data_IF_124559496826
#
_entry.id   IF_124559496826
#
_cell.length_a   1.000
_cell.length_b   1.000
_cell.length_c   1.000
_cell.angle_alpha   90.00
_cell.angle_beta   90.00
_cell.angle_gamma   90.00
#
_symmetry.space_group_name_H-M   'P 1'
#
loop_
_entity.id
_entity.type
_entity.pdbx_description
1 polymer ?
#
# COMPACT_ATOMS: atom_id res chain seq x y z
N UNK A 1 -4.61 11.45 73.40
CA UNK A 1 -3.46 12.21 72.36
C UNK A 1 -3.97 11.30 70.71
N UNK A 2 -4.60 12.37 70.12
CA UNK A 2 -5.12 11.67 68.47
C UNK A 2 -3.90 13.10 67.69
N UNK A 3 -3.34 12.18 67.07
CA UNK A 3 -2.75 12.61 66.21
C UNK A 3 -3.10 13.03 64.96
N UNK A 4 -2.85 14.64 64.85
CA UNK A 4 -3.73 14.93 63.36
C UNK A 4 -3.18 14.81 62.43
N UNK A 5 -3.27 13.78 61.50
CA UNK A 5 -2.74 13.69 60.42
C UNK A 5 -2.79 15.03 59.40
N UNK A 6 -2.36 15.48 58.88
CA UNK A 6 -2.37 16.73 57.94
C UNK A 6 -2.19 16.64 56.54
N UNK A 7 -3.55 15.65 56.09
CA UNK A 7 -3.66 15.31 54.50
C UNK A 7 -2.85 16.37 53.43
N UNK A 8 -1.56 15.67 53.35
CA UNK A 8 -1.14 16.27 52.43
C UNK A 8 -2.06 16.37 50.59
N UNK A 9 -2.33 17.74 50.53
CA UNK A 9 -3.14 18.00 49.23
C UNK A 9 -2.15 17.82 47.94
N UNK A 10 -2.23 16.75 47.40
CA UNK A 10 -1.39 16.02 45.83
C UNK A 10 -1.30 17.45 45.35
N UNK A 11 0.20 17.55 45.39
CA UNK A 11 0.34 18.84 44.15
C UNK A 11 0.52 19.13 42.70
N UNK A 12 -0.79 19.67 42.17
CA UNK A 12 -0.51 19.64 41.11
C UNK A 12 0.02 19.67 40.12
N UNK A 13 0.33 18.88 39.11
CA UNK A 13 1.69 18.75 38.35
C UNK A 13 2.01 19.91 37.38
N UNK A 14 1.02 20.79 36.93
CA UNK A 14 1.20 21.99 36.04
C UNK A 14 0.54 23.06 36.63
N UNK A 15 1.11 24.34 36.94
CA UNK A 15 0.58 25.22 36.91
C UNK A 15 0.53 26.68 36.26
N UNK A 16 -0.48 27.63 36.25
CA UNK A 16 -0.34 28.82 35.20
C UNK A 16 0.12 29.54 36.34
N UNK A 17 1.31 30.55 35.50
CA UNK A 17 1.92 31.45 35.70
C UNK A 17 1.88 32.68 34.93
N UNK A 18 2.44 34.10 35.48
CA UNK A 18 2.40 35.18 34.47
C UNK A 18 3.84 35.82 34.18
N UNK A 19 4.05 36.42 33.78
CA UNK A 19 5.93 37.33 33.32
C UNK A 19 5.27 38.51 32.97
N UNK A 20 5.48 39.56 34.00
CA UNK A 20 5.41 40.86 33.55
C UNK A 20 6.39 41.25 32.01
N UNK A 21 6.31 41.99 31.54
CA UNK A 21 6.30 42.17 29.93
C UNK A 21 6.49 44.20 30.18
N UNK A 22 7.53 44.71 29.19
CA UNK A 22 8.04 45.85 29.68
C UNK A 22 6.71 47.39 29.33
N UNK A 23 5.33 46.53 27.76
CA UNK A 23 4.45 46.73 27.92
C UNK A 23 3.35 47.04 28.95
N UNK A 24 3.13 46.62 30.05
CA UNK A 24 2.91 46.74 31.24
C UNK A 24 1.76 45.33 30.83
N UNK A 25 1.78 44.64 29.86
CA UNK A 25 1.04 43.07 29.93
C UNK A 25 2.00 42.27 30.44
N UNK A 26 1.17 41.17 30.85
CA UNK A 26 1.51 39.82 31.44
C UNK A 26 1.34 38.45 30.41
N UNK A 27 2.85 37.94 29.65
CA UNK A 27 2.43 36.61 29.48
C UNK A 27 2.33 35.68 29.93
N UNK A 28 1.40 34.76 30.24
CA UNK A 28 1.15 33.51 30.35
C UNK A 28 1.58 32.35 30.07
N UNK A 29 2.46 31.60 31.09
CA UNK A 29 3.26 30.08 30.61
C UNK A 29 2.85 29.14 31.76
N UNK A 30 2.94 27.44 31.34
CA UNK A 30 2.69 27.24 31.97
C UNK A 30 3.77 26.11 33.28
N UNK A 31 3.64 26.22 34.60
CA UNK A 31 5.07 25.84 35.41
C UNK A 31 4.79 24.19 35.57
N UNK A 32 5.69 22.96 34.98
CA UNK A 32 5.13 22.33 34.92
C UNK A 32 6.19 20.92 35.87
N UNK A 33 5.48 20.12 36.39
CA UNK A 33 6.66 19.74 37.33
C UNK A 33 6.27 18.05 37.15
N UNK A 34 7.44 17.14 36.55
CA UNK A 34 7.32 15.98 36.48
C UNK A 34 7.97 15.27 36.78
N UNK A 35 8.17 14.25 37.31
CA UNK A 35 9.10 12.93 37.28
C UNK A 35 10.50 13.60 37.78
N UNK A 36 10.71 14.37 39.21
CA UNK A 36 11.64 15.13 39.65
C UNK A 36 12.02 16.68 38.41
N UNK A 37 11.73 16.67 37.41
CA UNK A 37 12.23 17.41 36.53
C UNK A 37 10.93 18.39 36.08
N UNK A 38 11.71 20.10 36.19
CA UNK A 38 10.76 21.31 36.01
C UNK A 38 10.81 21.94 34.67
N UNK A 39 9.94 22.12 34.23
CA UNK A 39 9.96 22.52 32.83
C UNK A 39 9.13 24.04 32.72
N UNK A 40 8.99 24.69 31.62
CA UNK A 40 8.06 26.00 31.67
C UNK A 40 7.38 25.99 30.09
N UNK A 41 6.15 25.79 29.81
CA UNK A 41 5.62 26.38 28.50
C UNK A 41 5.22 27.73 28.84
N UNK A 42 5.77 28.47 27.35
CA UNK A 42 5.05 29.53 26.99
C UNK A 42 3.84 29.53 26.14
N UNK A 43 2.32 30.44 26.50
CA UNK A 43 1.47 30.09 25.69
C UNK A 43 1.56 31.01 24.32
N UNK A 44 2.33 32.04 23.94
CA UNK A 44 1.74 33.37 23.37
C UNK A 44 0.28 33.79 23.83
N UNK A 45 -0.07 34.02 25.43
CA UNK A 45 -1.30 34.56 25.36
C UNK A 45 -0.96 35.31 26.16
N UNK A 46 -1.69 36.56 26.55
CA UNK A 46 -1.12 37.93 27.22
C UNK A 46 -2.27 38.24 28.05
N UNK A 47 -1.93 38.73 29.34
CA UNK A 47 -3.11 39.47 29.87
C UNK A 47 -3.02 40.86 29.35
N UNK A 48 -3.83 41.82 29.37
CA UNK A 48 -3.67 43.32 28.94
C UNK A 48 -4.10 44.00 30.04
N UNK A 49 -3.46 45.55 29.69
CA UNK A 49 -3.88 46.18 31.03
C UNK A 49 -5.27 46.67 31.02
N UNK A 50 -5.84 46.53 31.87
CA UNK A 50 -7.54 46.74 31.68
C UNK A 50 -8.03 48.38 31.85
N UNK A 51 -7.93 48.78 30.91
CA UNK A 51 -8.54 50.45 30.01
C UNK A 51 -9.75 50.48 29.78
N UNK A 52 -10.73 49.61 29.30
CA UNK A 52 -11.58 49.10 28.96
C UNK A 52 -12.50 48.05 28.93
N UNK A 53 -14.36 47.87 29.15
CA UNK A 53 -14.63 46.64 29.07
C UNK A 53 -14.20 46.10 27.85
N UNK A 54 -13.97 46.10 26.80
CA UNK A 54 -13.42 45.21 25.57
C UNK A 54 -12.61 44.66 26.20
N UNK A 55 -11.43 45.29 26.78
CA UNK A 55 -10.35 44.53 27.22
C UNK A 55 -10.22 43.71 28.22
N UNK A 56 -11.43 44.02 29.24
CA UNK A 56 -11.82 43.31 30.45
C UNK A 56 -12.27 41.36 29.43
N UNK A 57 -13.38 41.67 28.98
CA UNK A 57 -13.85 40.82 27.87
C UNK A 57 -12.83 40.07 27.25
N UNK A 58 -12.17 40.50 26.83
CA UNK A 58 -10.63 39.48 25.92
C UNK A 58 -9.83 38.83 27.49
N UNK A 59 -9.54 39.86 27.96
CA UNK A 59 -8.61 38.99 29.26
C UNK A 59 -9.64 37.80 30.02
N UNK A 60 -10.62 38.25 30.20
CA UNK A 60 -11.65 36.57 30.55
C UNK A 60 -11.76 35.77 29.47
N UNK A 61 -11.69 35.38 28.18
CA UNK A 61 -11.66 34.49 27.34
C UNK A 61 -10.22 33.86 27.24
N UNK A 62 -9.12 35.08 27.51
CA UNK A 62 -8.08 34.55 27.49
C UNK A 62 -7.61 33.34 28.29
N UNK A 63 -8.04 33.87 29.95
CA UNK A 63 -7.85 33.78 31.05
C UNK A 63 -8.67 31.81 30.88
N UNK A 64 -9.73 32.17 30.23
CA UNK A 64 -10.86 30.45 30.22
C UNK A 64 -9.98 29.94 29.22
N UNK A 65 -9.30 30.24 27.89
CA UNK A 65 -8.17 29.44 27.06
C UNK A 65 -7.06 28.72 27.99
N UNK A 66 -6.62 29.88 28.54
CA UNK A 66 -5.41 29.02 29.46
C UNK A 66 -5.28 27.94 30.52
N UNK A 67 -6.71 28.09 31.48
CA UNK A 67 -6.93 26.81 32.01
C UNK A 67 -7.64 25.95 31.58
N UNK A 68 -7.90 25.72 29.91
CA UNK A 68 -8.72 25.01 29.02
C UNK A 68 -7.20 23.69 28.83
N UNK A 69 -6.18 24.45 28.30
CA UNK A 69 -4.92 24.48 28.19
C UNK A 69 -3.89 23.18 29.19
N UNK A 70 -4.25 24.04 30.14
CA UNK A 70 -3.48 23.85 31.78
C UNK A 70 -4.41 22.01 31.55
N UNK A 71 -5.40 22.06 31.90
CA UNK A 71 -6.32 20.76 31.87
C UNK A 71 -6.22 19.88 31.55
N UNK A 72 -6.22 20.31 30.03
CA UNK A 72 -5.58 19.46 28.87
C UNK A 72 -3.69 18.57 29.46
N UNK A 73 -3.48 19.70 29.64
CA UNK A 73 -1.76 18.98 29.85
C UNK A 73 -1.75 18.09 30.85
N UNK A 74 -2.57 18.57 32.14
CA UNK A 74 -2.89 17.69 33.44
C UNK A 74 -3.26 16.37 33.29
N UNK A 75 -4.56 16.33 31.95
CA UNK A 75 -4.76 14.79 31.42
C UNK A 75 -3.61 14.19 30.62
N UNK A 76 -2.78 14.97 29.68
CA UNK A 76 -1.84 14.38 29.08
C UNK A 76 -0.58 13.74 29.77
N UNK A 77 -0.17 14.03 31.16
CA UNK A 77 0.47 13.99 32.10
C UNK A 77 0.25 12.61 32.89
N UNK A 78 -1.20 13.03 33.05
CA UNK A 78 -1.78 11.87 34.05
C UNK A 78 -1.99 10.75 32.94
N UNK A 79 -2.12 10.62 31.72
CA UNK A 79 -2.50 9.61 30.83
C UNK A 79 -0.89 8.98 31.14
N UNK A 80 0.34 9.73 30.45
CA UNK A 80 1.51 9.13 30.51
C UNK A 80 2.22 8.49 31.80
N UNK A 81 1.45 8.56 32.77
CA UNK A 81 1.59 8.22 33.96
C UNK A 81 1.43 6.77 34.19
N UNK A 82 0.22 6.79 33.90
CA UNK A 82 -0.77 5.70 33.47
C UNK A 82 -0.60 4.45 32.35
N UNK A 83 1.08 4.80 31.95
CA UNK A 83 1.47 4.04 31.11
C UNK A 83 0.27 4.28 29.70
N UNK A 84 -0.62 4.87 29.10
CA UNK A 84 -1.54 5.91 28.47
C UNK A 84 -1.05 5.87 27.09
N UNK A 85 -0.38 5.97 26.33
CA UNK A 85 0.57 6.72 25.36
C UNK A 85 -0.25 8.24 25.19
N UNK A 86 0.45 9.12 25.42
CA UNK A 86 0.16 10.39 24.81
C UNK A 86 -0.24 11.03 23.55
N UNK A 87 -1.37 11.24 22.84
CA UNK A 87 -1.77 11.79 21.50
C UNK A 87 -0.60 12.37 20.89
N UNK A 88 -0.22 13.40 22.19
CA UNK A 88 1.27 14.70 21.62
C UNK A 88 2.82 14.40 21.02
N UNK A 89 2.88 13.43 21.27
CA UNK A 89 4.22 12.35 20.81
C UNK A 89 4.46 12.02 19.70
N UNK A 90 2.98 11.39 19.12
CA UNK A 90 1.97 10.76 17.66
C UNK A 90 2.32 12.29 17.13
N UNK A 91 1.44 12.93 17.39
CA UNK A 91 1.14 14.51 16.69
C UNK A 91 2.35 14.95 15.87
N UNK A 92 3.46 14.64 15.81
CA UNK A 92 4.87 15.15 15.91
C UNK A 92 5.34 13.81 14.88
N UNK A 93 5.39 12.71 14.82
CA UNK A 93 5.73 11.66 13.86
C UNK A 93 5.45 12.22 12.51
N UNK A 94 6.35 12.59 11.67
CA UNK A 94 5.77 12.55 10.00
C UNK A 94 5.25 11.19 9.50
N UNK A 95 4.55 11.65 8.43
CA UNK A 95 4.10 10.26 7.61
C UNK A 95 5.27 9.53 7.08
N UNK A 96 6.28 10.01 6.83
CA UNK A 96 7.28 9.37 6.09
C UNK A 96 8.15 8.02 7.38
N UNK A 97 8.21 8.81 8.03
CA UNK A 97 8.96 8.19 8.92
C UNK A 97 7.78 7.23 9.85
N UNK A 98 6.33 7.29 9.65
CA UNK A 98 5.54 6.24 10.12
C UNK A 98 5.84 5.25 8.74
N UNK A 99 5.44 5.57 7.16
CA UNK A 99 5.67 4.47 6.42
C UNK A 99 6.87 3.85 6.23
N UNK A 100 8.16 4.47 6.54
CA UNK A 100 9.33 3.32 7.06
C UNK A 100 9.15 2.48 7.95
N UNK A 101 8.85 2.68 8.63
CA UNK A 101 8.04 2.00 10.14
C UNK A 101 7.51 0.77 9.83
N UNK A 102 6.17 1.55 8.69
CA UNK A 102 5.12 -0.17 8.55
C UNK A 102 6.01 -0.84 6.98
N UNK A 103 7.24 -0.10 6.75
CA UNK A 103 7.75 -0.87 5.45
C UNK A 103 8.97 -2.01 6.24
N UNK A 104 9.61 -1.71 7.10
CA UNK A 104 10.05 -2.55 8.31
C UNK A 104 9.38 -3.32 9.18
N UNK A 105 7.95 -3.12 9.33
CA UNK A 105 7.09 -4.04 9.58
C UNK A 105 6.54 -5.50 8.73
N UNK A 106 6.39 -4.76 7.49
CA UNK A 106 6.10 -5.21 6.53
C UNK A 106 6.75 -6.28 5.79
N UNK A 107 8.25 -5.90 5.98
CA UNK A 107 9.24 -6.71 5.40
C UNK A 107 9.67 -7.76 6.20
N UNK A 108 9.73 -7.93 7.57
CA UNK A 108 9.73 -8.80 8.63
C UNK A 108 9.01 -9.68 8.90
N UNK A 109 7.28 -9.47 7.95
CA UNK A 109 6.60 -10.44 8.03
C UNK A 109 6.69 -11.04 5.99
N UNK A 110 7.36 -10.87 5.52
CA UNK A 110 7.92 -11.32 4.39
C UNK A 110 6.78 -11.42 3.41
N UNK A 111 6.12 -9.94 3.66
CA UNK A 111 5.19 -9.58 2.39
C UNK A 111 5.84 -9.19 1.07
N UNK A 112 5.62 -9.95 -0.03
CA UNK A 112 6.24 -9.89 -1.08
C UNK A 112 6.11 -8.62 -1.94
N UNK A 113 4.93 -7.42 -1.13
CA UNK A 113 4.32 -6.36 -2.09
C UNK A 113 5.20 -4.59 -1.07
N UNK A 114 6.21 -4.93 -1.06
CA UNK A 114 7.03 -4.00 0.48
C UNK A 114 7.52 -2.86 -0.53
N UNK A 115 7.50 -3.59 -1.62
CA UNK A 115 8.66 -2.37 -2.86
C UNK A 115 7.98 -1.37 -3.81
N UNK A 116 6.07 -1.38 -3.48
CA UNK A 116 5.52 -0.51 -3.88
C UNK A 116 5.73 0.63 -2.93
N UNK A 117 5.32 -0.04 -1.53
CA UNK A 117 5.70 1.52 -0.68
C UNK A 117 6.75 1.47 -0.37
N UNK A 118 8.21 1.62 -0.98
CA UNK A 118 9.09 2.22 -0.66
C UNK A 118 9.12 2.85 -2.49
N UNK A 119 8.15 3.10 -3.18
CA UNK A 119 7.95 4.02 -4.30
C UNK A 119 7.14 5.20 -3.37
N UNK A 120 6.26 4.43 -2.19
CA UNK A 120 5.19 5.54 -1.79
C UNK A 120 5.70 6.68 -1.03
N UNK A 121 6.79 6.33 -0.31
CA UNK A 121 7.69 7.34 0.72
C UNK A 121 8.64 8.12 0.12
N UNK A 122 8.81 7.60 -1.82
CA UNK A 122 9.65 8.83 -2.49
C UNK A 122 8.65 9.97 -2.71
N UNK A 123 7.52 8.88 -2.70
CA UNK A 123 6.42 10.42 -3.40
C UNK A 123 6.12 11.27 -2.73
N UNK A 124 5.60 10.64 -0.92
CA UNK A 124 5.52 11.27 0.15
C UNK A 124 6.58 12.88 0.68
N UNK A 125 7.79 12.36 0.00
CA UNK A 125 9.17 13.20 0.58
C UNK A 125 9.07 13.89 -0.70
N UNK A 126 8.47 13.85 -2.00
CA UNK A 126 8.50 15.01 -2.79
C UNK A 126 7.04 15.69 -2.58
N UNK A 127 5.94 15.46 -2.12
CA UNK A 127 4.46 16.07 -1.79
C UNK A 127 4.73 17.24 -0.49
N UNK A 128 5.52 16.28 0.58
CA UNK A 128 5.68 17.25 1.92
C UNK A 128 6.06 16.48 2.77
N UNK A 129 7.74 16.35 2.76
CA UNK A 129 8.89 15.47 3.89
C UNK A 129 8.60 15.90 5.58
N UNK A 130 8.08 16.92 5.15
CA UNK A 130 7.73 17.48 6.57
C UNK A 130 6.00 17.18 7.27
N UNK A 131 5.20 16.69 6.85
CA UNK A 131 4.19 16.41 6.40
C UNK A 131 3.76 15.74 7.88
N UNK A 132 3.14 15.75 8.82
CA UNK A 132 2.95 15.11 10.47
C UNK A 132 2.31 14.20 10.40
N UNK A 133 1.78 13.15 11.16
CA UNK A 133 0.57 12.54 11.25
C UNK A 133 -0.77 13.06 12.05
N UNK A 134 -0.83 14.11 12.69
CA UNK A 134 -2.02 15.08 13.27
C UNK A 134 -2.02 15.80 12.17
N UNK A 135 -1.26 16.22 10.83
CA UNK A 135 -2.03 17.03 9.67
C UNK A 135 -2.65 16.56 9.02
N UNK A 136 -2.60 15.28 8.70
CA UNK A 136 -3.54 14.44 7.80
C UNK A 136 -4.75 14.25 7.95
N UNK A 137 -5.66 15.13 7.62
CA UNK A 137 -6.64 15.56 7.53
C UNK A 137 -7.30 14.87 6.05
N UNK A 138 -8.80 15.20 5.72
CA UNK A 138 -9.48 14.91 4.78
C UNK A 138 -8.55 15.99 3.30
N UNK A 139 -8.76 17.55 3.86
CA UNK A 139 -8.29 18.30 3.11
C UNK A 139 -6.60 18.11 2.37
N UNK A 140 -5.82 17.64 3.43
CA UNK A 140 -4.55 17.09 2.84
C UNK A 140 -4.67 15.78 1.96
N UNK A 141 -5.63 14.94 2.48
CA UNK A 141 -5.65 13.78 1.21
C UNK A 141 -6.28 14.53 -0.21
N UNK A 142 -6.60 15.08 -0.29
CA UNK A 142 -7.68 15.57 -1.76
C UNK A 142 -6.41 16.61 -2.25
N UNK A 143 -5.77 17.37 -1.54
CA UNK A 143 -4.51 17.97 -2.56
C UNK A 143 -3.57 17.05 -2.53
N UNK A 144 -3.01 16.09 -1.87
CA UNK A 144 -2.45 15.18 -2.41
C UNK A 144 -2.95 14.27 -3.53
N UNK A 145 -4.51 13.86 -3.91
CA UNK A 145 -4.97 12.92 -4.71
C UNK A 145 -4.56 13.92 -5.91
N UNK A 146 -5.17 14.82 -5.68
CA UNK A 146 -4.89 16.25 -6.72
C UNK A 146 -3.62 16.22 -7.56
N UNK A 147 -2.33 16.68 -6.70
CA UNK A 147 -1.26 16.35 -7.03
C UNK A 147 -0.24 15.25 -7.34
N UNK A 148 -0.67 14.20 -7.42
CA UNK A 148 -0.02 12.81 -7.90
C UNK A 148 -1.10 12.59 -8.99
N UNK A 149 -2.56 13.52 -9.04
CA UNK A 149 -2.63 13.11 -10.76
C UNK A 149 -2.25 13.85 -11.82
N UNK A 150 -2.31 15.44 -11.00
CA UNK A 150 -1.78 16.38 -11.80
C UNK A 150 -0.28 17.01 -12.35
N UNK A 151 0.41 17.17 -11.05
CA UNK A 151 1.41 17.51 -10.78
C UNK A 151 2.99 16.28 -10.67
N UNK A 152 1.94 15.50 -9.95
CA UNK A 152 3.51 14.47 -9.94
C UNK A 152 4.07 13.82 -11.82
N UNK A 153 5.56 13.50 -11.70
CA UNK A 153 5.92 12.71 -12.72
C UNK A 153 6.92 12.09 -12.95
N UNK A 154 6.26 10.90 -13.32
CA UNK A 154 7.04 9.63 -12.58
C UNK A 154 9.04 9.17 -13.07
N UNK A 155 9.67 8.52 -13.58
CA UNK A 155 10.60 8.03 -13.60
C UNK A 155 11.00 8.44 -15.19
N UNK A 156 10.41 8.93 -16.43
CA UNK A 156 10.44 9.23 -17.53
C UNK A 156 10.13 10.45 -17.58
N UNK A 157 9.95 11.48 -16.67
CA UNK A 157 9.26 12.88 -16.77
C UNK A 157 7.87 12.45 -17.36
N UNK A 158 6.99 11.41 -17.45
CA UNK A 158 5.92 11.37 -17.87
C UNK A 158 4.48 11.51 -16.43
N UNK A 159 3.58 11.99 -16.83
CA UNK A 159 2.57 11.38 -15.83
C UNK A 159 1.90 10.15 -15.35
N UNK A 160 1.74 9.80 -14.01
CA UNK A 160 1.54 7.97 -13.97
C UNK A 160 -0.34 7.98 -14.54
N UNK A 161 -0.02 6.85 -14.94
CA UNK A 161 -0.91 5.98 -15.14
C UNK A 161 -2.51 5.92 -14.22
N UNK A 162 -3.31 5.90 -14.55
CA UNK A 162 -4.63 5.86 -13.34
C UNK A 162 -4.43 4.69 -12.69
N UNK A 163 -4.64 3.93 -13.03
CA UNK A 163 -4.14 2.84 -12.39
C UNK A 163 -2.87 2.69 -11.49
N UNK A 164 -2.27 2.64 -11.64
CA UNK A 164 -1.22 3.02 -10.77
C UNK A 164 -0.82 4.29 -9.57
N UNK A 165 -1.94 5.40 -10.29
CA UNK A 165 -2.44 6.49 -9.11
C UNK A 165 -3.25 5.46 -7.85
N UNK A 166 -3.93 4.90 -8.56
CA UNK A 166 -5.46 4.14 -7.49
C UNK A 166 -4.31 3.07 -6.67
N UNK A 167 -3.88 2.28 -7.33
CA UNK A 167 -2.61 1.23 -6.60
C UNK A 167 -1.54 2.18 -5.22
N UNK A 168 -1.02 3.37 -5.85
CA UNK A 168 -0.41 4.16 -4.56
C UNK A 168 -1.41 4.48 -3.11
N UNK A 169 -2.33 5.21 -3.48
CA UNK A 169 -3.38 5.55 -2.80
C UNK A 169 -3.85 4.09 -1.80
N UNK A 170 -4.21 3.33 -2.82
CA UNK A 170 -4.75 2.03 -1.64
C UNK A 170 -3.11 1.71 -0.94
N UNK A 171 -2.47 1.55 -1.22
CA UNK A 171 -1.44 0.97 -0.40
C UNK A 171 -1.18 1.98 0.58
N UNK A 172 -1.42 3.54 0.44
CA UNK A 172 -1.25 4.86 1.48
C UNK A 172 -2.30 4.43 2.40
N UNK A 173 -3.66 4.23 2.05
CA UNK A 173 -4.78 4.01 2.73
C UNK A 173 -4.44 2.60 3.74
N UNK A 174 -3.76 1.76 3.25
CA UNK A 174 -3.46 0.18 4.05
C UNK A 174 -2.43 1.14 5.12
N UNK A 175 -1.90 2.10 4.66
CA UNK A 175 -0.61 2.34 5.84
C UNK A 175 -1.29 3.29 6.95
N UNK A 176 -1.91 3.77 6.35
CA UNK A 176 -2.76 4.74 7.37
C UNK A 176 -4.03 3.87 8.03
N UNK A 177 -4.68 2.56 7.60
CA UNK A 177 -5.55 1.87 8.34
C UNK A 177 -4.39 0.63 9.37
N UNK A 178 -3.44 0.97 9.29
CA UNK A 178 -2.35 0.21 9.97
C UNK A 178 -2.10 1.39 11.57
N UNK A 179 -1.74 2.67 10.94
CA UNK A 179 -1.49 3.57 11.88
C UNK A 179 -2.51 3.78 12.77
N UNK A 180 -4.01 3.82 12.34
CA UNK A 180 -5.31 3.76 13.18
C UNK A 180 -5.06 2.18 14.36
N UNK A 181 -4.76 1.23 13.58
CA UNK A 181 -5.12 0.12 14.59
C UNK A 181 -3.90 0.60 15.55
N UNK A 182 -2.82 1.11 15.03
CA UNK A 182 -1.76 0.96 15.90
C UNK A 182 -2.08 2.14 17.31
N UNK A 183 -2.98 3.22 17.07
CA UNK A 183 -3.43 4.16 17.46
C UNK A 183 -2.85 5.33 17.55
N UNK A 184 -2.22 5.27 16.61
CA UNK A 184 -1.62 6.59 15.57
C UNK A 184 -2.12 7.65 15.17
N UNK A 185 -3.25 7.14 14.54
CA UNK A 185 -4.29 7.97 14.23
C UNK A 185 -5.73 7.64 14.69
N UNK A 186 -6.61 9.03 14.74
CA UNK A 186 -8.02 8.45 15.46
C UNK A 186 -8.92 7.46 14.09
N UNK A 187 -8.75 8.10 12.79
CA UNK A 187 -9.50 7.45 11.83
C UNK A 187 -8.32 7.97 10.68
N UNK A 188 -8.87 6.89 9.45
CA UNK A 188 -8.18 6.93 8.12
C UNK A 188 -9.04 8.22 7.15
N UNK A 189 -8.36 9.17 6.83
CA UNK A 189 -8.80 10.19 6.27
C UNK A 189 -9.54 10.08 4.81
N UNK A 190 -8.77 8.87 4.27
CA UNK A 190 -9.18 8.21 2.67
C UNK A 190 -10.65 7.85 3.09
N UNK A 191 -11.14 7.17 4.13
CA UNK A 191 -12.44 7.13 4.30
C UNK A 191 -13.78 7.76 4.56
N UNK A 192 -12.94 9.08 4.71
CA UNK A 192 -14.06 10.24 5.04
C UNK A 192 -14.17 10.95 3.19
N UNK A 193 -13.70 10.30 2.37
CA UNK A 193 -13.61 10.63 0.60
C UNK A 193 -15.00 10.16 0.82
N UNK A 194 -15.95 10.77 -0.08
CA UNK A 194 -17.32 10.48 -1.15
C UNK A 194 -16.83 9.44 -2.28
N UNK A 195 -17.84 8.98 -2.80
CA UNK A 195 -17.89 8.34 -4.14
C UNK A 195 -17.13 9.20 -5.05
N UNK A 196 -17.98 10.44 -5.78
CA UNK A 196 -17.02 11.69 -6.16
C UNK A 196 -15.58 11.84 -5.81
N UNK A 197 -14.98 12.07 -4.59
CA UNK A 197 -13.68 12.36 -4.64
C UNK A 197 -12.69 11.06 -4.34
N UNK A 198 -13.05 10.21 -4.69
CA UNK A 198 -12.33 8.58 -5.23
C UNK A 198 -11.38 8.94 -6.26
N UNK A 199 -10.53 8.53 -6.66
CA UNK A 199 -10.18 8.10 -7.78
C UNK A 199 -10.40 6.95 -8.43
N UNK A 200 -11.38 7.15 -9.21
CA UNK A 200 -11.94 5.56 -9.46
C UNK A 200 -10.89 4.73 -10.45
N UNK A 201 -10.75 3.34 -10.26
CA UNK A 201 -10.24 2.03 -11.21
C UNK A 201 -10.26 2.45 -12.08
N UNK A 202 -9.58 2.36 -13.53
CA UNK A 202 -9.54 2.82 -15.15
C UNK A 202 -10.29 1.40 -15.09
N UNK A 203 -11.47 1.26 -16.37
CA UNK A 203 -11.38 0.20 -16.63
C UNK A 203 -10.35 -0.84 -17.58
N UNK A 204 -10.58 -2.27 -17.17
CA UNK A 204 -9.47 -3.11 -17.43
C UNK A 204 -10.02 -4.06 -19.11
N UNK A 205 -9.92 -3.59 -20.21
CA UNK A 205 -10.12 -4.26 -21.35
C UNK A 205 -8.75 -5.08 -21.46
N UNK A 206 -9.43 -6.32 -21.27
CA UNK A 206 -8.50 -7.31 -21.10
C UNK A 206 -7.89 -7.51 -22.41
N UNK A 207 -7.01 -7.89 -23.19
CA UNK A 207 -7.33 -8.55 -24.26
C UNK A 207 -6.45 -9.75 -24.12
N UNK A 208 -7.39 -10.55 -24.78
CA UNK A 208 -7.21 -11.95 -25.30
C UNK A 208 -6.68 -12.48 -26.67
N UNK A 209 -6.71 -13.60 -27.02
CA UNK A 209 -6.65 -14.11 -28.47
C UNK A 209 -8.08 -14.84 -28.81
N UNK A 210 -8.23 -14.33 -29.89
CA UNK A 210 -9.67 -15.69 -30.29
C UNK A 210 -9.03 -16.88 -30.53
N UNK A 211 -9.46 -17.73 -31.04
CA UNK A 211 -8.98 -19.28 -31.32
C UNK A 211 -8.38 -19.01 -33.00
N UNK A 212 -9.18 -18.42 -33.88
CA UNK A 212 -8.20 -17.79 -34.99
C UNK A 212 -6.80 -17.43 -34.76
N UNK A 213 -6.65 -16.26 -33.82
CA UNK A 213 -5.56 -15.87 -33.54
C UNK A 213 -4.15 -16.65 -33.34
N UNK A 214 -4.66 -18.05 -32.52
CA UNK A 214 -4.27 -19.04 -31.46
C UNK A 214 -3.74 -19.70 -32.79
N UNK A 215 -4.53 -20.05 -34.15
CA UNK A 215 -4.66 -20.87 -35.12
C UNK A 215 -3.31 -20.05 -35.68
N UNK A 216 -3.36 -18.63 -36.06
CA UNK A 216 -2.56 -17.82 -37.00
C UNK A 216 -1.25 -17.86 -36.09
N UNK A 217 -1.49 -17.57 -34.98
CA UNK A 217 0.52 -17.64 -34.00
C UNK A 217 0.70 -19.50 -34.39
N UNK A 218 0.13 -20.92 -34.33
CA UNK A 218 0.77 -21.50 -34.20
C UNK A 218 1.03 -21.39 -35.66
N UNK A 219 0.45 -20.82 -36.87
CA UNK A 219 0.86 -21.48 -38.14
C UNK A 219 2.34 -20.65 -38.63
N UNK A 220 2.41 -19.40 -37.28
CA UNK A 220 3.15 -18.36 -37.53
C UNK A 220 4.81 -18.61 -36.98
N UNK A 221 5.92 -18.84 -37.71
CA UNK A 221 7.44 -19.03 -37.15
C UNK A 221 7.08 -18.04 -35.91
N UNK A 222 8.32 -18.95 -34.91
CA UNK A 222 8.71 -18.00 -33.94
C UNK A 222 10.27 -18.17 -33.31
N UNK A 223 10.50 -16.75 -34.01
CA UNK A 223 12.29 -17.32 -33.72
C UNK A 223 12.93 -17.93 -32.43
N UNK A 224 11.93 -18.10 -31.35
CA UNK A 224 12.43 -19.17 -30.27
C UNK A 224 11.06 -19.73 -30.03
N UNK A 225 11.39 -21.48 -30.15
CA UNK A 225 10.67 -22.37 -29.97
C UNK A 225 10.16 -22.73 -28.61
N UNK A 226 11.15 -22.59 -27.51
CA UNK A 226 10.95 -22.66 -26.44
C UNK A 226 9.31 -21.80 -25.94
N UNK A 227 9.71 -19.96 -26.65
CA UNK A 227 9.10 -19.18 -26.10
C UNK A 227 7.35 -19.40 -26.82
N UNK A 228 7.62 -19.84 -28.04
CA UNK A 228 6.33 -20.79 -28.66
C UNK A 228 5.43 -21.73 -27.92
N UNK A 229 6.37 -22.92 -27.66
CA UNK A 229 5.79 -23.87 -26.84
C UNK A 229 5.41 -23.50 -25.55
N UNK A 230 5.96 -23.00 -24.46
CA UNK A 230 5.44 -22.34 -23.31
C UNK A 230 4.37 -21.35 -23.58
N UNK A 231 4.41 -20.37 -24.51
CA UNK A 231 2.90 -19.38 -24.53
C UNK A 231 1.81 -20.49 -24.87
N UNK A 232 2.06 -21.07 -25.87
CA UNK A 232 0.84 -22.05 -26.67
C UNK A 232 0.27 -22.95 -25.73
N UNK A 233 1.15 -23.64 -24.82
CA UNK A 233 0.42 -24.51 -23.94
C UNK A 233 -0.33 -23.75 -22.08
N UNK A 234 1.00 -22.86 -22.18
CA UNK A 234 -0.25 -21.90 -21.49
C UNK A 234 -2.07 -21.35 -21.67
N UNK A 235 -2.14 -21.31 -23.16
CA UNK A 235 -3.61 -20.64 -23.84
C UNK A 235 -4.38 -21.57 -23.65
N UNK A 236 -3.60 -23.10 -23.63
CA UNK A 236 -4.27 -24.63 -23.11
C UNK A 236 -4.06 -25.09 -21.61
N UNK A 237 -3.88 -24.35 -20.83
CA UNK A 237 -3.63 -24.67 -19.57
C UNK A 237 -4.10 -23.86 -18.23
N UNK A 238 -3.86 -22.39 -18.83
CA UNK A 238 -4.21 -21.15 -17.70
C UNK A 238 -2.52 -21.00 -17.34
N UNK A 239 -1.89 -21.70 -17.28
CA UNK A 239 -0.45 -21.22 -16.53
C UNK A 239 0.34 -19.92 -16.24
N UNK A 240 0.51 -19.06 -15.24
CA UNK A 240 1.25 -17.73 -15.30
C UNK A 240 2.27 -17.81 -15.70
N UNK A 241 2.95 -17.04 -16.32
CA UNK A 241 4.40 -17.13 -16.55
C UNK A 241 5.23 -17.54 -15.48
N UNK A 242 5.14 -17.12 -14.36
CA UNK A 242 5.85 -17.56 -12.64
C UNK A 242 5.68 -19.35 -12.53
N UNK A 243 4.67 -19.56 -12.54
CA UNK A 243 4.29 -21.08 -12.72
C UNK A 243 4.94 -22.02 -13.49
N UNK A 244 5.16 -21.35 -14.82
CA UNK A 244 5.36 -22.08 -15.89
C UNK A 244 7.56 -22.29 -16.10
N UNK A 245 7.67 -20.73 -15.59
CA UNK A 245 9.58 -21.04 -14.78
C UNK A 245 9.88 -21.85 -13.76
N UNK A 246 9.16 -22.38 -13.63
CA UNK A 246 9.27 -23.17 -11.80
C UNK A 246 8.57 -24.96 -12.35
N UNK A 247 7.53 -24.73 -12.95
CA UNK A 247 7.23 -26.25 -13.93
C UNK A 247 8.23 -27.42 -13.90
N UNK A 248 8.21 -28.85 -13.42
CA UNK A 248 9.15 -29.43 -13.11
C UNK A 248 8.08 -30.90 -13.64
N UNK A 249 8.97 -31.63 -14.44
CA UNK A 249 8.51 -32.91 -14.70
C UNK A 249 7.59 -33.87 -13.86
N UNK A 250 8.00 -33.92 -12.57
CA UNK A 250 7.22 -34.41 -11.85
C UNK A 250 5.82 -33.62 -11.80
N UNK A 251 5.43 -32.56 -11.75
CA UNK A 251 4.36 -31.73 -11.75
C UNK A 251 3.82 -32.39 -13.01
N UNK A 252 4.04 -33.43 -13.44
CA UNK A 252 2.90 -33.27 -15.10
C UNK A 252 2.72 -35.19 -14.30
N UNK A 253 2.17 -35.65 -14.36
CA UNK A 253 1.05 -36.51 -13.85
C UNK A 253 0.21 -37.39 -15.33
N UNK A 254 0.91 -38.48 -15.57
CA UNK A 254 0.37 -39.23 -16.79
C UNK A 254 -0.36 -40.50 -15.99
N UNK A 255 -1.72 -40.79 -16.60
CA UNK A 255 -2.37 -41.75 -16.20
C UNK A 255 -3.16 -42.27 -16.86
N UNK A 256 -3.04 -43.59 -17.55
CA UNK A 256 -3.89 -44.22 -18.51
C UNK A 256 -3.49 -43.18 -20.05
N UNK A 257 -2.89 -42.69 -20.03
CA UNK A 257 -2.98 -41.46 -21.65
C UNK A 257 -3.26 -40.53 -20.87
N UNK A 258 -4.07 -39.75 -19.93
CA UNK A 258 -4.63 -38.49 -19.46
C UNK A 258 -3.33 -37.98 -18.90
N UNK A 259 -3.45 -36.95 -19.20
CA UNK A 259 -2.57 -36.02 -18.47
C UNK A 259 -3.02 -34.88 -17.85
N UNK A 260 -1.85 -34.37 -16.50
CA UNK A 260 -2.49 -33.29 -15.56
C UNK A 260 -1.20 -32.63 -14.48
N UNK A 261 -1.72 -31.65 -14.62
CA UNK A 261 -0.64 -30.77 -14.33
C UNK A 261 -1.13 -30.84 -12.21
N UNK A 262 -0.09 -31.11 -11.51
CA UNK A 262 -0.20 -31.08 -9.87
C UNK A 262 0.97 -29.75 -9.56
N UNK A 263 0.70 -28.78 -8.97
CA UNK A 263 1.87 -28.13 -8.61
C UNK A 263 1.15 -27.11 -7.93
N UNK A 264 1.81 -26.07 -7.21
CA UNK A 264 1.24 -25.00 -6.38
C UNK A 264 1.96 -23.56 -6.86
N UNK A 265 0.84 -23.12 -7.00
CA UNK A 265 0.76 -21.26 -7.74
C UNK A 265 1.44 -20.47 -7.14
N UNK A 266 2.59 -20.40 -7.31
CA UNK A 266 3.84 -19.62 -7.07
C UNK A 266 3.09 -18.02 -6.44
N UNK A 267 1.92 -17.63 -6.93
CA UNK A 267 1.92 -16.40 -6.74
C UNK A 267 0.97 -16.56 -5.41
N UNK A 268 0.02 -17.44 -5.11
CA UNK A 268 -0.92 -17.89 -4.19
C UNK A 268 -0.68 -18.55 -2.99
N UNK A 269 -0.06 -19.33 -3.03
CA UNK A 269 0.70 -20.74 -2.66
C UNK A 269 -0.90 -21.81 -2.46
N UNK A 270 -1.70 -21.96 -3.27
CA UNK A 270 -2.67 -22.68 -3.13
C UNK A 270 -2.43 -24.37 -4.46
N UNK A 271 -2.34 -24.82 -4.31
CA UNK A 271 -2.41 -26.38 -4.63
C UNK A 271 -3.43 -26.11 -6.08
N UNK A 272 -3.02 -26.66 -7.20
CA UNK A 272 -3.80 -26.84 -8.31
C UNK A 272 -4.00 -28.28 -9.10
N UNK A 273 -4.88 -28.79 -9.64
CA UNK A 273 -4.71 -29.88 -10.29
C UNK A 273 -5.70 -29.38 -11.63
N UNK A 274 -4.80 -29.39 -12.67
CA UNK A 274 -5.65 -29.03 -13.83
C UNK A 274 -5.30 -30.17 -15.38
N UNK A 275 -6.32 -30.83 -15.41
CA UNK A 275 -6.29 -31.66 -17.04
C UNK A 275 -6.00 -30.77 -17.84
N UNK A 276 -5.00 -31.38 -18.50
CA UNK A 276 -4.26 -30.82 -19.95
C UNK A 276 -5.21 -31.82 -21.18
N UNK A 277 -5.64 -30.77 -21.84
CA UNK A 277 -6.34 -31.43 -23.14
C UNK A 277 -5.25 -31.75 -23.63
N UNK A 278 -5.75 -32.26 -25.14
CA UNK A 278 -4.61 -33.34 -26.32
C UNK A 278 -3.75 -32.02 -26.99
N UNK A 279 -4.74 -30.69 -26.99
CA UNK A 279 -4.08 -29.71 -27.86
C UNK A 279 -3.05 -29.39 -25.98
N UNK A 280 -2.97 -28.91 -25.19
CA UNK A 280 -2.01 -28.84 -24.73
C UNK A 280 -0.71 -29.50 -24.61
N UNK A 281 -1.28 -30.73 -24.16
CA UNK A 281 -0.06 -31.92 -24.92
C UNK A 281 1.01 -31.82 -25.71
N UNK A 282 0.41 -31.38 -27.08
CA UNK A 282 0.90 -31.27 -28.52
C UNK A 282 2.19 -29.68 -28.03
N UNK A 283 1.76 -29.06 -26.67
CA UNK A 283 2.98 -28.19 -27.39
C UNK A 283 3.83 -28.25 -25.28
N UNK A 284 3.27 -29.45 -24.90
CA UNK A 284 4.40 -30.16 -23.85
C UNK A 284 6.07 -30.67 -24.80
N UNK A 285 7.25 -29.87 -23.83
CA UNK A 285 7.85 -30.22 -24.58
C UNK A 285 8.13 -32.32 -24.90
N UNK A 286 9.25 -32.59 -25.73
CA UNK A 286 9.21 -33.97 -25.71
C UNK A 286 10.44 -34.45 -23.93
N UNK A 287 10.25 -35.18 -23.03
CA UNK A 287 11.08 -35.41 -21.79
C UNK A 287 12.06 -36.28 -22.49
N UNK A 288 13.24 -35.60 -22.79
CA UNK A 288 14.73 -36.10 -22.87
C UNK A 288 15.15 -37.36 -21.71
N UNK A 289 15.45 -38.38 -21.95
CA UNK A 289 15.98 -39.91 -21.34
C UNK A 289 17.04 -38.58 -19.93
N UNK A 290 17.54 -38.46 -20.28
CA UNK A 290 18.54 -37.54 -18.91
C UNK A 290 17.94 -36.83 -17.90
N UNK A 291 16.49 -36.06 -18.22
CA UNK A 291 15.88 -35.29 -17.48
C UNK A 291 14.86 -36.47 -16.58
N UNK A 292 15.37 -35.81 -15.21
CA UNK A 292 14.64 -36.82 -13.53
C UNK A 292 13.75 -35.41 -13.33
N UNK A 293 12.64 -36.08 -12.39
CA UNK A 293 11.35 -35.66 -12.07
C UNK A 293 11.77 -34.25 -12.23
N UNK A 294 13.21 -33.44 -11.20
CA UNK A 294 13.23 -32.29 -11.12
C UNK A 294 13.43 -31.31 -12.16
N UNK A 295 14.06 -31.92 -12.76
CA UNK A 295 14.13 -30.88 -14.52
C UNK A 295 13.10 -30.24 -14.62
N UNK A 296 13.28 -28.96 -15.07
CA UNK A 296 12.26 -27.58 -15.15
C UNK A 296 11.64 -28.36 -16.80
N UNK A 297 9.90 -28.36 -16.92
CA UNK A 297 10.13 -28.68 -18.37
C UNK A 297 10.17 -27.69 -19.67
N UNK A 298 10.06 -26.29 -19.29
CA UNK A 298 10.86 -25.13 -19.78
C UNK A 298 11.85 -24.91 -19.53
N UNK A 299 13.39 -25.54 -19.50
CA UNK A 299 14.53 -24.73 -18.74
C UNK A 299 15.29 -23.52 -19.55
N UNK A 300 14.95 -23.65 -21.05
CA UNK A 300 15.23 -22.60 -21.76
C UNK A 300 14.26 -21.45 -21.75
N UNK A 301 13.59 -21.45 -21.04
CA UNK A 301 12.62 -19.98 -21.29
C UNK A 301 13.13 -18.61 -20.85
N UNK A 302 13.53 -17.78 -21.66
CA UNK A 302 14.37 -16.58 -21.22
C UNK A 302 13.64 -15.52 -20.37
N UNK A 303 14.29 -14.62 -19.93
CA UNK A 303 13.81 -14.08 -18.84
C UNK A 303 12.41 -12.89 -19.35
N UNK A 304 11.93 -12.43 -18.21
CA UNK A 304 10.15 -12.32 -18.41
C UNK A 304 10.37 -11.08 -19.56
N UNK A 305 10.93 -10.04 -19.34
CA UNK A 305 11.27 -8.93 -20.47
C UNK A 305 10.95 -9.38 -21.83
N UNK A 306 12.65 -10.26 -22.05
CA UNK A 306 12.84 -10.93 -23.16
C UNK A 306 11.73 -12.06 -23.80
N UNK A 307 11.29 -12.71 -23.19
CA UNK A 307 9.45 -13.58 -23.68
C UNK A 307 8.78 -12.53 -24.36
N UNK A 308 8.36 -11.61 -23.13
CA UNK A 308 7.48 -10.84 -23.80
C UNK A 308 7.90 -9.85 -25.01
N UNK A 309 9.43 -9.56 -25.14
CA UNK A 309 9.78 -9.06 -26.61
C UNK A 309 9.74 -9.96 -27.62
N UNK A 310 10.13 -10.82 -27.41
CA UNK A 310 9.74 -11.89 -28.47
C UNK A 310 8.39 -12.37 -29.28
N UNK A 311 7.48 -12.35 -27.98
CA UNK A 311 6.10 -12.46 -28.18
C UNK A 311 5.51 -11.08 -28.84
N UNK A 312 6.00 -10.29 -28.30
CA UNK A 312 5.60 -9.18 -29.22
C UNK A 312 5.67 -9.12 -30.59
N UNK A 313 6.93 -9.52 -31.20
CA UNK A 313 7.48 -9.54 -32.23
C UNK A 313 6.77 -10.73 -32.90
N UNK A 314 6.08 -11.58 -32.65
CA UNK A 314 6.23 -13.20 -32.99
C UNK A 314 4.48 -12.64 -33.21
N UNK A 315 3.29 -11.90 -32.44
CA UNK A 315 2.42 -11.48 -32.84
C UNK A 315 2.08 -10.28 -33.86
N UNK A 316 3.27 -9.68 -34.14
CA UNK A 316 3.07 -8.69 -34.99
C UNK A 316 2.98 -9.42 -36.58
N UNK A 317 4.63 -10.61 -36.27
CA UNK A 317 4.61 -11.29 -37.35
C UNK A 317 3.48 -11.87 -38.31
N UNK A 318 2.53 -12.24 -37.30
CA UNK A 318 1.10 -13.22 -37.20
C UNK A 318 0.05 -12.32 -37.68
N UNK A 319 0.41 -10.94 -37.69
CA UNK A 319 -0.47 -10.07 -38.68
C UNK A 319 -1.70 -10.02 -37.66
N UNK A 320 -1.69 -10.04 -35.96
CA UNK A 320 -2.56 -9.94 -35.05
C UNK A 320 -2.21 -8.11 -34.30
N UNK A 321 -3.49 -7.21 -34.79
CA UNK A 321 -3.03 -6.10 -34.02
C UNK A 321 -3.53 -6.10 -32.63
N UNK A 322 -3.25 -6.84 -31.99
CA UNK A 322 -3.15 -6.45 -30.37
C UNK A 322 -1.91 -6.24 -29.50
N UNK A 323 -2.41 -5.62 -28.20
CA UNK A 323 -1.22 -5.86 -27.53
C UNK A 323 -1.21 -7.25 -26.61
N UNK A 324 -0.47 -8.33 -27.02
CA UNK A 324 -0.09 -9.50 -26.50
C UNK A 324 1.39 -9.08 -25.49
N UNK A 325 0.87 -9.86 -24.14
CA UNK A 325 2.07 -9.89 -23.18
C UNK A 325 1.84 -11.25 -22.84
N UNK A 326 2.67 -12.29 -22.50
CA UNK A 326 2.46 -13.73 -22.00
C UNK A 326 1.50 -13.76 -21.07
N UNK A 327 1.20 -12.56 -19.89
CA UNK A 327 -0.59 -13.04 -18.95
C UNK A 327 -1.63 -13.19 -19.96
N UNK A 328 -1.47 -12.71 -21.36
CA UNK A 328 -2.75 -12.68 -22.27
C UNK A 328 -3.19 -14.21 -22.36
N UNK A 329 -2.15 -15.12 -22.30
CA UNK A 329 -2.31 -16.47 -22.48
C UNK A 329 -3.23 -17.28 -21.47
N UNK A 330 -3.33 -16.65 -20.56
CA UNK A 330 -4.35 -17.11 -19.12
C UNK A 330 -5.85 -16.55 -19.53
N UNK A 331 -5.65 -15.15 -19.99
CA UNK A 331 -7.08 -14.64 -20.54
C UNK A 331 -7.48 -15.40 -21.54
N UNK A 332 -6.50 -15.74 -22.64
CA UNK A 332 -7.13 -16.71 -24.36
C UNK A 332 -7.86 -17.94 -23.23
N UNK A 333 -6.94 -18.57 -22.39
CA UNK A 333 -7.86 -20.02 -21.97
C UNK A 333 -9.19 -19.78 -21.08
N UNK A 334 -9.05 -18.60 -20.32
CA UNK A 334 -10.59 -18.20 -19.86
C UNK A 334 -11.36 -18.11 -20.76
N UNK A 335 -11.26 -17.59 -21.81
CA UNK A 335 -12.14 -17.12 -22.75
C UNK A 335 -12.40 -18.42 -23.53
N UNK A 336 -11.76 -19.20 -23.58
CA UNK A 336 -11.94 -20.44 -24.69
C UNK A 336 -12.40 -21.27 -24.10
N UNK A 337 -11.91 -21.31 -22.87
CA UNK A 337 -13.23 -22.71 -21.69
C UNK A 337 -14.66 -21.82 -21.63
N UNK A 338 -14.78 -21.05 -21.61
CA UNK A 338 -16.18 -20.36 -21.56
C UNK A 338 -16.79 -20.17 -23.15
N UNK A 339 -16.05 -20.05 -24.03
CA UNK A 339 -16.75 -20.65 -25.28
C UNK A 339 -17.33 -21.91 -25.81
N UNK A 340 -16.29 -22.50 -24.68
CA UNK A 340 -16.31 -24.03 -25.06
C UNK A 340 -17.67 -24.71 -24.13
N UNK A 341 -18.21 -23.47 -22.95
CA UNK A 341 -19.21 -23.78 -22.41
C UNK A 341 -18.74 -24.14 -20.95
N UNK A 342 -17.50 -24.02 -20.22
CA UNK A 342 -17.12 -24.31 -19.11
C UNK A 342 -18.15 -23.34 -18.47
N UNK A 343 -18.69 -23.81 -16.99
CA UNK A 343 -18.64 -23.07 -15.94
C UNK A 343 -17.41 -21.92 -15.69
N UNK A 344 -18.15 -20.70 -14.79
CA UNK A 344 -17.02 -19.39 -14.60
C UNK A 344 -16.42 -19.71 -13.07
N UNK A 345 -16.64 -20.69 -12.07
CA UNK A 345 -16.48 -21.07 -11.22
C UNK A 345 -15.54 -22.25 -11.29
N UNK A 346 -15.33 -22.67 -12.88
CA UNK A 346 -14.76 -24.00 -13.18
C UNK A 346 -13.22 -23.44 -14.02
N UNK A 347 -13.47 -22.31 -14.67
CA UNK A 347 -12.26 -21.68 -14.93
C UNK A 347 -11.75 -20.58 -14.56
#
# INVERSE_FOLDING_TARGET
>A
MTANKKSSKLKEPVRVRTKKLADGSESYYLDIYVNGKRSYEFLKMYHLPEVNARVREQNRATREAVEAIKSQRIIEITNSKAGIKSKSAWQKLTLADWLEKFYAIQERKGIKRVEKLGSIIKIINQYGKSTRMGDIDKKWVLGFIDWIQHTYTGRHGKPLEQGTVVSYISQLSIALNAAVRAEWLDENPFMLLSASERVKKPESKRQFLTIEEVKLLIATECRNKTVKQAYLFSCYCGLRLSDMETLCWKDIICNDGRYMIATVQQKTSTPIYTPLSQNAVKWLPERKPDNNDETLVFAELPSRPTTNKILKQWVEKAGIDKKITYHTSRHTFGTMMMTVGADLYTT
#
